data_IF_979355294211
#
_entry.id   IF_979355294211
#
_cell.length_a   1.000
_cell.length_b   1.000
_cell.length_c   1.000
_cell.angle_alpha   90.00
_cell.angle_beta   90.00
_cell.angle_gamma   90.00
#
_symmetry.space_group_name_H-M   'P 1'
#
loop_
_entity.id
_entity.type
_entity.pdbx_description
1 polymer ?
#
# COMPACT_ATOMS: atom_id res chain seq x y z
N UNK A 1 -10.99 7.15 -28.11
CA UNK A 1 -10.16 7.83 -27.15
C UNK A 1 -11.02 8.28 -26.17
N UNK A 2 -11.97 8.05 -25.51
CA UNK A 2 -12.95 8.68 -24.89
C UNK A 2 -12.31 9.52 -23.86
N UNK A 3 -11.38 11.07 -23.73
CA UNK A 3 -10.70 11.96 -22.59
C UNK A 3 -11.50 11.92 -21.51
N UNK A 4 -10.47 11.90 -20.78
CA UNK A 4 -11.06 12.24 -18.76
C UNK A 4 -12.16 13.72 -19.25
N UNK A 5 -11.68 14.13 -20.16
CA UNK A 5 -12.60 15.68 -20.15
C UNK A 5 -13.97 15.31 -19.92
N UNK A 6 -14.67 14.40 -21.07
CA UNK A 6 -15.86 14.16 -21.28
C UNK A 6 -16.49 13.55 -20.09
N UNK A 7 -15.67 12.53 -19.25
CA UNK A 7 -15.99 12.33 -17.96
C UNK A 7 -16.80 13.35 -16.95
N UNK A 8 -15.77 14.85 -17.06
CA UNK A 8 -16.28 15.36 -16.29
C UNK A 8 -17.56 16.43 -16.75
N UNK A 9 -17.02 16.31 -17.90
CA UNK A 9 -18.44 17.16 -18.55
C UNK A 9 -19.87 16.48 -18.40
N UNK A 10 -19.97 14.99 -18.11
CA UNK A 10 -21.04 14.50 -18.20
C UNK A 10 -21.50 14.64 -16.39
N UNK A 11 -20.55 13.90 -15.88
CA UNK A 11 -20.80 14.96 -14.35
C UNK A 11 -21.40 16.53 -13.95
N UNK A 12 -20.92 17.17 -14.39
CA UNK A 12 -20.94 18.53 -14.48
C UNK A 12 -22.57 19.09 -15.15
N UNK A 13 -22.68 18.23 -16.05
CA UNK A 13 -24.22 18.30 -16.90
C UNK A 13 -25.60 18.08 -15.47
N UNK A 14 -24.83 16.89 -15.04
CA UNK A 14 -25.84 16.23 -14.10
C UNK A 14 -26.45 17.27 -13.12
N UNK A 15 -25.53 18.04 -12.35
CA UNK A 15 -25.39 18.78 -11.21
C UNK A 15 -26.07 20.43 -11.91
N UNK A 16 -26.09 20.55 -13.37
CA UNK A 16 -26.72 21.55 -14.08
C UNK A 16 -27.79 21.59 -14.11
N UNK A 17 -28.26 20.70 -14.31
CA UNK A 17 -29.77 20.07 -14.55
C UNK A 17 -30.54 20.35 -13.14
N UNK A 18 -30.05 19.51 -12.43
CA UNK A 18 -30.50 19.83 -10.69
C UNK A 18 -30.77 21.42 -10.64
N UNK A 19 -29.61 22.06 -10.46
CA UNK A 19 -29.89 23.40 -9.96
C UNK A 19 -30.53 24.47 -10.82
N UNK A 20 -30.78 23.99 -12.24
CA UNK A 20 -32.22 24.61 -13.33
C UNK A 20 -33.46 24.34 -12.67
N UNK A 21 -33.71 23.30 -11.63
CA UNK A 21 -35.33 22.89 -11.34
C UNK A 21 -35.48 23.94 -10.17
N UNK A 22 -34.19 23.93 -9.26
CA UNK A 22 -34.45 24.61 -8.04
C UNK A 22 -34.92 26.55 -8.74
N UNK A 23 -34.47 26.96 -10.07
CA UNK A 23 -34.35 28.33 -9.94
C UNK A 23 -35.57 29.09 -11.00
N UNK A 24 -36.76 28.17 -10.47
CA UNK A 24 -38.29 28.43 -11.85
C UNK A 24 -39.10 28.48 -10.60
N UNK A 25 -38.75 29.26 -8.90
CA UNK A 25 -39.43 29.13 -8.08
C UNK A 25 -39.53 30.59 -7.57
N UNK A 26 -39.28 32.02 -8.25
CA UNK A 26 -39.39 33.00 -7.75
C UNK A 26 -39.38 34.15 -8.47
N UNK A 27 -40.56 34.41 -9.60
CA UNK A 27 -40.80 35.80 -9.86
C UNK A 27 -40.97 36.62 -9.60
N UNK A 28 -39.95 37.34 -8.86
CA UNK A 28 -40.19 38.57 -8.59
C UNK A 28 -40.90 39.96 -9.20
N UNK A 29 -42.12 40.77 -9.04
CA UNK A 29 -42.72 41.52 -9.56
C UNK A 29 -41.80 42.86 -9.75
N UNK A 30 -41.54 42.55 -10.87
CA UNK A 30 -40.88 44.32 -11.38
C UNK A 30 -41.79 44.61 -12.54
N UNK A 31 -42.45 45.16 -12.13
CA UNK A 31 -43.29 46.15 -13.41
C UNK A 31 -42.47 46.91 -14.32
N UNK A 32 -41.96 46.55 -15.19
CA UNK A 32 -41.35 47.37 -16.44
C UNK A 32 -42.46 47.99 -17.37
N UNK A 33 -41.84 48.93 -18.01
CA UNK A 33 -43.04 49.87 -19.06
C UNK A 33 -43.08 48.52 -20.28
N UNK A 34 -44.78 48.44 -20.75
CA UNK A 34 -45.01 47.34 -21.58
C UNK A 34 -44.14 47.88 -23.00
N UNK A 35 -43.68 46.73 -23.59
CA UNK A 35 -43.07 46.53 -24.71
C UNK A 35 -44.13 46.29 -25.77
N UNK A 36 -43.87 46.57 -26.89
CA UNK A 36 -44.43 46.46 -28.21
C UNK A 36 -44.38 44.75 -28.18
N UNK A 37 -45.41 43.97 -28.29
CA UNK A 37 -46.08 42.59 -28.58
C UNK A 37 -46.05 41.80 -27.19
N UNK A 38 -46.39 42.22 -26.18
CA UNK A 38 -46.25 41.90 -24.61
C UNK A 38 -47.56 41.08 -24.79
N UNK A 39 -48.50 41.40 -26.12
CA UNK A 39 -49.80 39.94 -25.57
C UNK A 39 -50.03 38.94 -26.22
N UNK A 40 -48.67 38.53 -26.72
CA UNK A 40 -48.45 37.41 -26.76
C UNK A 40 -48.28 36.62 -25.84
N UNK A 41 -49.28 36.25 -24.70
CA UNK A 41 -49.22 34.73 -23.87
C UNK A 41 -49.19 33.88 -24.50
N UNK A 42 -48.29 33.07 -24.15
CA UNK A 42 -47.71 31.43 -24.60
C UNK A 42 -47.95 31.02 -23.27
N UNK A 43 -49.64 30.63 -23.86
CA UNK A 43 -50.24 29.19 -23.03
C UNK A 43 -49.26 28.29 -22.62
N UNK A 44 -48.90 27.95 -21.60
CA UNK A 44 -48.20 27.21 -21.39
C UNK A 44 -48.91 26.08 -20.55
N UNK A 45 -49.42 24.83 -21.11
CA UNK A 45 -50.44 23.64 -20.75
C UNK A 45 -49.80 23.51 -19.83
N UNK A 46 -50.13 23.35 -18.71
CA UNK A 46 -49.94 22.72 -17.48
C UNK A 46 -50.01 21.03 -17.80
N UNK A 47 -48.57 20.29 -17.66
CA UNK A 47 -48.70 18.86 -17.86
C UNK A 47 -48.55 17.97 -16.78
N UNK A 48 -50.33 18.13 -16.48
CA UNK A 48 -50.33 16.89 -15.02
C UNK A 48 -49.51 15.61 -15.45
N UNK A 49 -48.42 15.23 -14.61
CA UNK A 49 -48.22 14.04 -14.58
C UNK A 49 -48.59 13.22 -13.39
N UNK A 50 -49.42 13.72 -13.16
CA UNK A 50 -50.00 12.62 -11.26
C UNK A 50 -50.21 11.42 -11.57
N UNK A 51 -50.74 11.04 -12.43
CA UNK A 51 -51.38 9.60 -13.37
C UNK A 51 -49.82 8.75 -14.38
N UNK A 52 -49.40 9.57 -14.21
CA UNK A 52 -48.09 9.01 -15.55
C UNK A 52 -47.00 7.88 -14.38
N UNK A 53 -47.18 6.77 -14.51
CA UNK A 53 -46.18 5.94 -14.06
C UNK A 53 -45.48 5.74 -15.12
N UNK A 54 -43.96 5.58 -14.45
CA UNK A 54 -42.70 5.48 -15.51
C UNK A 54 -42.49 4.02 -15.43
N UNK A 55 -43.13 3.35 -17.17
CA UNK A 55 -42.48 2.20 -17.68
C UNK A 55 -41.22 2.06 -17.80
N UNK A 56 -40.22 1.68 -16.98
CA UNK A 56 -38.88 1.47 -16.70
C UNK A 56 -39.50 0.05 -17.65
N UNK A 57 -38.68 -0.32 -18.56
CA UNK A 57 -38.09 -1.13 -19.50
C UNK A 57 -37.44 -2.14 -18.86
N UNK A 58 -37.79 -3.86 -18.44
CA UNK A 58 -36.73 -4.28 -17.92
C UNK A 58 -35.73 -4.56 -18.90
N UNK A 59 -35.63 -4.01 -19.88
CA UNK A 59 -34.57 -4.55 -20.73
C UNK A 59 -33.47 -3.71 -20.86
N UNK A 60 -34.15 -2.55 -20.49
CA UNK A 60 -32.67 -1.42 -21.04
C UNK A 60 -32.71 -1.02 -19.19
N UNK A 61 -33.28 -1.78 -18.51
CA UNK A 61 -32.70 -1.33 -17.11
C UNK A 61 -31.35 -2.26 -16.69
N UNK A 62 -32.04 -3.58 -17.33
CA UNK A 62 -30.71 -4.68 -17.54
C UNK A 62 -29.53 -4.66 -18.08
N UNK A 63 -29.70 -4.03 -19.28
CA UNK A 63 -28.58 -3.90 -20.30
C UNK A 63 -28.03 -2.61 -19.29
N UNK A 64 -28.49 -1.23 -19.34
CA UNK A 64 -27.65 -0.55 -18.02
C UNK A 64 -26.82 -1.07 -16.97
N UNK A 65 -27.34 -1.79 -16.37
CA UNK A 65 -26.80 -2.77 -15.02
C UNK A 65 -25.88 -3.65 -15.54
N UNK A 66 -26.11 -3.98 -16.78
CA UNK A 66 -24.99 -4.81 -16.99
C UNK A 66 -23.47 -4.45 -17.65
N UNK A 67 -23.99 -2.99 -18.24
CA UNK A 67 -22.49 -2.53 -18.92
C UNK A 67 -21.89 -1.92 -17.71
N UNK A 68 -22.75 -1.64 -16.62
CA UNK A 68 -21.98 -0.64 -15.29
C UNK A 68 -21.26 -1.84 -14.18
N UNK A 69 -21.74 -2.80 -14.25
CA UNK A 69 -21.46 -4.18 -13.89
C UNK A 69 -19.77 -4.72 -14.47
N UNK A 70 -20.08 -4.70 -16.09
CA UNK A 70 -18.97 -4.97 -16.84
C UNK A 70 -17.78 -4.22 -16.50
N UNK A 71 -17.76 -2.72 -16.93
CA UNK A 71 -17.22 -1.58 -16.54
C UNK A 71 -16.17 -1.97 -15.15
N UNK A 72 -16.83 -2.26 -13.95
CA UNK A 72 -16.66 -2.37 -12.78
C UNK A 72 -15.94 -3.60 -12.81
N UNK A 73 -16.30 -5.00 -13.41
CA UNK A 73 -15.46 -6.15 -12.74
C UNK A 73 -14.19 -5.94 -13.87
N UNK A 74 -14.33 -5.23 -15.40
CA UNK A 74 -12.90 -5.01 -16.20
C UNK A 74 -11.95 -4.30 -15.51
N UNK A 75 -12.42 -3.16 -14.76
CA UNK A 75 -11.78 -2.34 -13.99
C UNK A 75 -10.54 -2.90 -12.72
N UNK A 76 -11.62 -3.96 -12.41
CA UNK A 76 -11.02 -4.70 -10.91
C UNK A 76 -10.36 -5.72 -11.20
N UNK A 77 -10.22 -6.67 -13.02
CA UNK A 77 -9.60 -7.31 -13.52
C UNK A 77 -7.96 -6.66 -13.29
N UNK A 78 -8.37 -5.71 -14.14
CA UNK A 78 -7.18 -4.17 -14.78
C UNK A 78 -6.41 -4.46 -13.30
N UNK A 79 -6.83 -4.13 -12.35
CA UNK A 79 -6.27 -3.77 -11.28
C UNK A 79 -5.03 -4.65 -10.97
N UNK A 80 -6.20 -6.30 -10.86
CA UNK A 80 -5.66 -7.38 -10.40
C UNK A 80 -4.65 -7.72 -11.18
N UNK A 81 -4.52 -8.02 -12.08
CA UNK A 81 -3.69 -7.96 -13.11
C UNK A 81 -2.19 -7.09 -12.83
N UNK A 82 -2.56 -5.80 -12.96
CA UNK A 82 -1.13 -4.69 -11.97
C UNK A 82 -0.48 -5.19 -11.44
N UNK A 83 -1.14 -5.39 -10.89
CA UNK A 83 -0.81 -5.43 -8.74
C UNK A 83 0.58 -6.52 -9.03
N UNK A 84 0.88 -7.47 -8.97
CA UNK A 84 1.75 -8.46 -8.93
C UNK A 84 3.05 -7.90 -9.88
N UNK A 85 2.65 -7.27 -10.85
CA UNK A 85 3.83 -6.47 -11.28
C UNK A 85 4.35 -4.81 -10.66
N UNK A 86 3.49 -4.21 -9.74
CA UNK A 86 3.88 -3.22 -9.01
C UNK A 86 4.83 -3.94 -7.74
N UNK A 87 4.25 -5.38 -7.19
CA UNK A 87 4.82 -5.82 -6.29
C UNK A 87 6.05 -6.52 -6.21
N UNK A 88 6.30 -6.71 -7.61
CA UNK A 88 7.94 -7.41 -8.12
C UNK A 88 8.84 -6.27 -7.99
N UNK A 89 8.60 -5.47 -8.59
CA UNK A 89 9.34 -3.99 -8.16
C UNK A 89 9.66 -3.89 -6.99
N UNK A 90 8.51 -3.33 -6.12
CA UNK A 90 9.39 -3.01 -4.91
C UNK A 90 9.70 -3.90 -4.28
N UNK A 91 9.60 -5.65 -4.27
CA UNK A 91 10.44 -6.67 -3.95
C UNK A 91 11.81 -6.76 -4.07
N UNK A 92 11.96 -6.48 -5.30
CA UNK A 92 13.26 -6.48 -5.41
C UNK A 92 14.20 -5.38 -5.16
N UNK A 93 13.58 -4.66 -5.05
CA UNK A 93 14.56 -3.33 -4.33
C UNK A 93 14.51 -3.70 -2.94
N UNK A 94 13.38 -3.78 -1.96
CA UNK A 94 13.86 -4.79 -0.96
C UNK A 94 14.35 -5.62 -0.64
N UNK A 95 14.72 -6.65 -1.48
CA UNK A 95 16.31 -7.81 -2.09
C UNK A 95 17.39 -7.21 -1.87
N UNK A 96 17.45 -6.30 -2.69
CA UNK A 96 19.06 -5.36 -2.90
C UNK A 96 19.12 -4.85 -1.95
N UNK A 97 18.28 -4.37 -0.80
CA UNK A 97 18.39 -3.33 0.83
C UNK A 97 19.51 -4.62 1.70
N UNK A 98 18.61 -5.63 1.48
CA UNK A 98 18.87 -6.83 2.60
C UNK A 98 19.95 -7.37 2.63
N UNK A 99 20.56 -7.75 0.60
CA UNK A 99 21.62 -8.16 0.13
C UNK A 99 22.90 -7.21 0.97
N UNK A 100 22.93 -5.57 0.74
CA UNK A 100 24.19 -4.91 1.18
C UNK A 100 23.69 -5.04 2.39
N UNK A 101 23.06 -5.17 2.90
CA UNK A 101 22.87 -5.39 4.85
C UNK A 101 23.64 -6.98 5.64
N UNK A 102 23.43 -7.54 4.32
CA UNK A 102 23.75 -8.81 4.82
C UNK A 102 25.58 -8.83 4.09
N UNK A 103 25.69 -7.57 3.62
CA UNK A 103 27.26 -7.84 2.82
C UNK A 103 28.49 -7.48 4.37
N UNK A 104 27.60 -6.44 4.37
CA UNK A 104 27.99 -5.19 5.46
C UNK A 104 27.85 -5.89 6.86
N UNK A 105 27.33 -7.07 7.56
CA UNK A 105 27.15 -7.36 8.58
C UNK A 105 28.43 -8.62 8.54
N UNK A 106 28.27 -9.37 7.04
CA UNK A 106 28.98 -10.36 7.26
C UNK A 106 30.94 -10.08 7.00
N UNK A 107 31.14 -8.85 6.78
CA UNK A 107 32.73 -7.96 6.63
C UNK A 107 32.38 -7.76 8.38
N UNK A 108 31.61 -6.87 9.02
CA UNK A 108 31.83 -6.50 10.38
C UNK A 108 32.12 -7.65 10.84
N UNK A 109 31.06 -9.01 10.85
CA UNK A 109 32.01 -10.24 11.55
C UNK A 109 33.40 -10.49 11.35
N UNK A 110 33.82 -11.12 10.14
CA UNK A 110 34.77 -10.51 9.53
C UNK A 110 36.33 -10.10 10.55
N UNK A 111 36.45 -8.89 10.21
CA UNK A 111 36.84 -7.82 11.03
C UNK A 111 36.71 -8.17 12.54
N UNK A 112 35.66 -8.41 13.16
CA UNK A 112 35.99 -8.68 14.75
C UNK A 112 36.31 -10.50 14.91
N UNK A 113 36.14 -11.30 14.30
CA UNK A 113 37.02 -12.61 14.17
C UNK A 113 38.60 -12.49 14.07
N UNK A 114 39.09 -11.48 13.31
CA UNK A 114 40.21 -11.54 13.27
C UNK A 114 41.65 -10.39 14.20
N UNK A 115 40.46 -9.79 14.66
CA UNK A 115 40.52 -8.73 15.85
C UNK A 115 40.24 -9.63 17.25
N UNK A 116 39.67 -10.99 17.37
CA UNK A 116 39.41 -11.58 18.12
C UNK A 116 40.63 -13.26 17.92
N UNK A 117 41.18 -13.44 16.86
CA UNK A 117 41.89 -14.05 16.89
C UNK A 117 44.03 -13.34 16.98
N UNK A 118 43.37 -12.13 17.12
CA UNK A 118 44.84 -11.68 17.21
C UNK A 118 44.83 -11.29 18.31
N UNK A 119 44.07 -11.10 19.40
CA UNK A 119 43.81 -10.71 20.99
C UNK A 119 43.88 -12.06 21.47
N UNK A 120 43.83 -13.02 21.27
CA UNK A 120 43.85 -15.22 21.79
C UNK A 120 44.97 -15.28 20.67
N UNK A 121 45.48 -14.96 20.46
CA UNK A 121 47.31 -15.07 20.03
C UNK A 121 48.19 -15.90 20.72
N UNK A 122 48.55 -16.42 20.95
CA UNK A 122 49.49 -16.94 22.27
C UNK A 122 50.33 -16.51 22.52
N UNK A 123 50.92 -15.56 21.87
CA UNK A 123 51.74 -14.33 22.54
C UNK A 123 51.21 -12.85 23.06
N UNK A 124 49.84 -12.86 22.45
CA UNK A 124 49.43 -11.61 23.49
C UNK A 124 48.80 -12.14 24.60
N UNK A 125 48.22 -13.49 24.59
CA UNK A 125 48.17 -14.28 25.79
C UNK A 125 48.96 -14.28 27.22
N UNK A 126 50.61 -14.57 26.48
CA UNK A 126 51.51 -14.39 27.45
C UNK A 126 52.30 -12.94 28.32
N UNK A 127 51.66 -12.27 26.95
CA UNK A 127 52.45 -11.21 27.87
C UNK A 127 50.83 -10.75 28.94
N UNK A 128 49.78 -10.92 28.43
CA UNK A 128 48.35 -10.53 29.43
C UNK A 128 48.75 -11.43 30.78
N UNK A 129 49.15 -12.51 30.66
CA UNK A 129 48.94 -14.04 31.54
C UNK A 129 50.27 -12.69 32.68
N UNK A 130 51.23 -12.42 32.14
CA UNK A 130 52.08 -11.78 33.22
C UNK A 130 51.92 -10.89 33.84
N UNK A 131 50.33 -9.68 33.72
CA UNK A 131 50.40 -9.08 34.24
C UNK A 131 48.99 -8.78 35.25
N UNK A 132 48.35 -10.04 35.00
CA UNK A 132 47.11 -10.18 35.66
C UNK A 132 46.31 -11.14 36.43
N UNK A 133 46.77 -11.92 35.65
CA UNK A 133 46.88 -13.96 35.89
C UNK A 133 47.60 -14.43 36.70
N UNK A 134 46.98 -14.75 38.01
CA UNK A 134 47.78 -15.77 38.86
C UNK A 134 47.28 -16.97 38.69
N UNK A 135 47.97 -18.09 38.95
CA UNK A 135 48.05 -19.31 38.44
C UNK A 135 47.33 -19.86 39.74
N UNK A 136 46.04 -20.24 39.28
CA UNK A 136 44.86 -20.57 40.26
C UNK A 136 45.72 -21.21 40.84
N UNK A 137 45.72 -21.69 41.98
CA UNK A 137 46.19 -23.15 43.30
C UNK A 137 45.30 -23.86 42.54
N UNK A 138 46.37 -25.36 42.61
CA UNK A 138 45.77 -26.24 41.77
C UNK A 138 44.36 -26.68 42.64
N UNK A 139 43.70 -26.80 43.75
CA UNK A 139 42.94 -26.87 44.34
C UNK A 139 41.46 -26.35 43.89
N UNK A 140 41.56 -25.19 43.34
CA UNK A 140 40.67 -24.25 42.87
C UNK A 140 40.09 -24.28 41.52
N UNK A 141 40.75 -25.27 40.58
CA UNK A 141 40.02 -25.78 39.90
C UNK A 141 39.45 -26.85 39.81
N UNK A 142 38.06 -27.20 39.89
CA UNK A 142 36.99 -27.82 39.55
C UNK A 142 36.66 -28.31 38.27
N UNK A 143 37.17 -29.62 37.62
CA UNK A 143 36.76 -29.73 36.41
C UNK A 143 35.23 -29.99 36.30
N UNK A 144 34.35 -29.50 35.92
CA UNK A 144 33.21 -30.55 35.76
C UNK A 144 33.45 -31.61 34.71
N UNK A 145 32.59 -32.77 35.55
CA UNK A 145 32.57 -34.30 35.13
C UNK A 145 31.70 -34.06 33.79
N UNK A 146 32.39 -34.90 33.07
CA UNK A 146 32.33 -34.81 31.47
C UNK A 146 30.81 -35.59 31.42
N UNK A 147 30.18 -34.78 30.91
CA UNK A 147 28.41 -35.04 30.53
C UNK A 147 28.17 -36.18 29.42
N UNK A 148 27.68 -37.28 29.43
CA UNK A 148 27.57 -38.35 28.88
C UNK A 148 27.49 -37.67 27.35
N UNK A 149 28.27 -37.91 26.59
CA UNK A 149 28.06 -37.02 25.27
C UNK A 149 29.53 -36.22 24.87
N UNK A 150 30.43 -36.02 25.56
CA UNK A 150 31.55 -34.68 25.50
C UNK A 150 32.78 -35.65 24.48
N UNK A 151 32.76 -34.84 23.49
CA UNK A 151 34.17 -35.90 21.88
C UNK A 151 35.28 -35.56 22.46
N UNK A 152 35.82 -34.86 23.90
CA UNK A 152 37.26 -34.65 23.77
C UNK A 152 37.14 -35.33 25.63
N UNK A 153 37.78 -36.51 25.87
CA UNK A 153 38.09 -37.54 26.43
C UNK A 153 39.78 -37.74 26.06
N UNK A 154 40.75 -36.59 27.13
CA UNK A 154 42.28 -37.21 26.90
C UNK A 154 42.23 -38.75 27.12
N UNK A 155 42.48 -39.23 26.05
CA UNK A 155 42.91 -40.75 26.45
C UNK A 155 44.43 -40.82 27.40
N UNK A 156 44.16 -41.37 28.36
CA UNK A 156 45.20 -41.74 29.39
C UNK A 156 45.68 -43.31 28.81
N UNK A 157 46.87 -43.47 28.29
CA UNK A 157 47.02 -44.80 27.54
C UNK A 157 48.26 -45.10 29.20
N UNK A 158 47.47 -46.50 30.66
CA UNK A 158 48.73 -46.72 30.63
C UNK A 158 49.01 -48.37 29.99
#
# INVERSE_FOLDING_TARGET
MTSLAALFDWLAAGKAMSSAAARRGNATDFRLRRLPKEEIHLYVKSIDNTTVVRLVDKKDWLASVGMAGGVLTASLLLIAMLLPGGYTLLASHRMEQLKHDRDRMTNELRVLRSRQAALVSPSQLEQYAGHNFTTPAAAAVIFAPPSKGAVASLGTRH
#
